data_IF_880849251013
#
_entry.id   IF_880849251013
#
_cell.length_a   1.000
_cell.length_b   1.000
_cell.length_c   1.000
_cell.angle_alpha   90.00
_cell.angle_beta   90.00
_cell.angle_gamma   90.00
#
_symmetry.space_group_name_H-M   'P 1'
#
loop_
_entity.id
_entity.type
_entity.pdbx_description
1 polymer ?
#
# COMPACT_ATOMS: atom_id res chain seq x y z
N UNK A 1 10.25 -3.91 -6.87
CA UNK A 1 10.22 -2.66 -6.73
C UNK A 1 9.40 -2.67 -5.25
N UNK A 2 8.49 -3.55 -4.99
CA UNK A 2 7.55 -2.80 -3.38
C UNK A 2 8.69 -3.35 -2.54
N UNK A 3 9.95 -4.24 -2.70
CA UNK A 3 10.64 -4.50 -1.76
C UNK A 3 11.76 -3.32 -1.21
N UNK A 4 12.11 -2.96 -2.49
CA UNK A 4 12.99 -1.51 -2.68
C UNK A 4 12.45 -0.95 -1.82
N UNK A 5 11.14 -0.14 -2.34
CA UNK A 5 10.63 1.09 -1.59
C UNK A 5 10.12 0.52 -0.17
N UNK A 6 10.46 -0.81 0.45
CA UNK A 6 10.00 -1.11 1.86
C UNK A 6 11.44 -0.81 2.29
N UNK A 7 12.42 -1.05 1.67
CA UNK A 7 14.01 -0.52 2.58
C UNK A 7 14.15 1.04 2.55
N UNK A 8 13.69 1.55 2.21
CA UNK A 8 13.33 3.03 1.79
C UNK A 8 12.65 3.44 3.13
N UNK A 9 13.30 2.77 4.55
CA UNK A 9 12.56 3.32 5.63
C UNK A 9 13.20 4.46 6.62
N UNK A 10 12.27 5.33 7.24
CA UNK A 10 12.52 5.61 8.23
C UNK A 10 11.75 5.56 9.80
N UNK A 11 12.92 5.12 10.59
CA UNK A 11 12.04 4.48 12.01
C UNK A 11 11.38 5.73 12.51
N UNK A 12 9.91 5.81 12.56
CA UNK A 12 8.96 7.43 12.86
C UNK A 12 8.58 6.70 14.70
N UNK A 13 8.64 5.73 15.37
CA UNK A 13 8.15 4.79 16.27
C UNK A 13 7.77 2.98 15.69
N UNK A 14 6.42 3.32 16.36
CA UNK A 14 5.87 1.72 16.37
C UNK A 14 5.62 1.23 14.71
N UNK A 15 5.35 2.29 14.20
CA UNK A 15 4.96 1.93 12.70
C UNK A 15 5.90 2.83 11.45
N UNK A 16 6.89 2.12 11.27
CA UNK A 16 8.12 2.81 10.08
C UNK A 16 7.51 3.72 8.95
N UNK A 17 7.71 4.46 8.41
CA UNK A 17 7.78 5.10 7.69
C UNK A 17 8.49 4.88 6.42
N UNK A 18 7.72 4.25 5.34
CA UNK A 18 8.24 3.60 4.25
C UNK A 18 7.83 4.67 2.72
N UNK A 19 8.72 4.51 1.68
CA UNK A 19 8.36 4.85 0.60
C UNK A 19 7.19 3.31 -0.45
N UNK A 20 6.83 2.27 0.31
CA UNK A 20 6.39 1.33 -0.41
C UNK A 20 4.88 1.37 -0.47
N UNK A 21 3.81 2.68 -0.16
CA UNK A 21 2.45 2.96 -0.17
C UNK A 21 2.50 4.07 -1.34
N UNK A 22 3.67 4.61 -2.01
CA UNK A 22 3.93 4.96 -2.82
C UNK A 22 4.23 4.30 -4.07
N UNK A 23 4.68 2.87 -4.49
CA UNK A 23 4.67 2.11 -4.97
C UNK A 23 3.43 1.04 -4.97
N UNK A 24 3.07 0.98 -4.07
CA UNK A 24 1.37 0.66 -3.85
C UNK A 24 0.11 1.55 -4.62
N UNK A 25 0.38 2.61 -4.53
CA UNK A 25 -0.38 3.72 -5.86
C UNK A 25 -0.11 3.57 -6.79
N UNK A 26 1.01 3.32 -7.29
CA UNK A 26 0.83 2.88 -8.98
C UNK A 26 0.45 1.69 -9.21
N UNK A 27 0.17 0.65 -8.64
CA UNK A 27 -0.51 -0.97 -9.22
C UNK A 27 -2.01 -0.32 -9.92
N UNK A 28 -2.75 0.09 -9.41
CA UNK A 28 -3.87 0.29 -9.71
C UNK A 28 -4.05 1.05 -11.12
N UNK A 29 -3.42 2.02 -11.05
CA UNK A 29 -3.30 2.71 -12.77
C UNK A 29 -2.60 1.95 -13.57
N UNK A 30 -0.72 1.35 -13.71
CA UNK A 30 -0.64 0.72 -13.73
C UNK A 30 -0.60 -0.82 -14.69
N UNK A 31 -1.06 -1.27 -13.71
CA UNK A 31 -1.26 -3.00 -13.66
C UNK A 31 -3.01 -3.29 -13.87
N UNK A 32 -3.15 -4.02 -14.50
CA UNK A 32 -4.61 -4.92 -14.31
C UNK A 32 -5.16 -5.51 -12.67
N UNK A 33 -6.08 -5.91 -12.53
CA UNK A 33 -6.34 -6.61 -11.60
C UNK A 33 -5.45 -7.11 -10.71
N UNK A 34 -5.66 -8.30 -11.83
CA UNK A 34 -5.00 -10.04 -11.24
C UNK A 34 -3.63 -9.50 -11.16
N UNK A 35 -3.10 -8.86 -11.71
CA UNK A 35 -1.33 -8.61 -11.82
C UNK A 35 -1.18 -7.78 -10.40
N UNK A 36 -1.58 -6.91 -10.32
CA UNK A 36 -1.66 -6.02 -9.02
C UNK A 36 -1.85 -6.45 -8.11
N UNK A 37 -3.08 -7.54 -7.96
CA UNK A 37 -3.38 -8.18 -6.75
C UNK A 37 -1.92 -9.62 -6.62
N UNK A 38 -1.60 -9.56 -7.97
CA UNK A 38 -0.77 -11.23 -7.42
C UNK A 38 0.64 -10.69 -7.00
N UNK A 39 0.79 -8.92 -7.56
CA UNK A 39 2.84 -8.42 -7.05
C UNK A 39 2.58 -8.53 -5.77
N UNK A 40 1.19 -8.31 -4.97
CA UNK A 40 1.59 -7.90 -3.30
C UNK A 40 1.28 -9.38 -3.12
N UNK A 41 0.33 -9.88 -3.56
CA UNK A 41 -0.08 -11.50 -2.87
C UNK A 41 1.97 -12.35 -2.71
N UNK A 42 2.43 -12.07 -3.50
CA UNK A 42 4.29 -12.28 -3.84
C UNK A 42 4.71 -11.64 -3.08
N UNK A 43 4.96 -10.74 -3.03
CA UNK A 43 5.34 -9.63 -2.19
C UNK A 43 5.72 -10.38 -0.68
N UNK A 44 4.37 -10.54 -0.01
CA UNK A 44 3.68 -11.32 1.20
C UNK A 44 4.39 -12.51 1.27
N UNK A 45 4.39 -13.53 0.38
CA UNK A 45 4.68 -14.79 0.35
C UNK A 45 5.98 -15.04 0.23
N UNK A 46 7.02 -13.92 -0.35
CA UNK A 46 8.33 -13.97 -0.25
C UNK A 46 8.95 -13.70 0.95
N UNK A 47 8.10 -12.98 1.72
CA UNK A 47 8.38 -12.59 2.76
C UNK A 47 8.02 -13.03 4.18
N UNK A 48 6.67 -13.99 3.89
CA UNK A 48 6.30 -15.48 4.76
C UNK A 48 7.44 -16.30 5.30
N UNK A 49 7.94 -15.97 3.72
CA UNK A 49 9.10 -17.54 3.70
C UNK A 49 10.69 -17.19 4.26
N UNK A 50 10.37 -16.01 4.48
CA UNK A 50 12.12 -15.30 5.29
C UNK A 50 12.62 -15.10 4.41
N UNK A 51 12.38 -14.27 3.03
CA UNK A 51 13.30 -13.37 2.58
C UNK A 51 12.97 -11.58 3.01
N UNK A 52 13.92 -11.53 3.14
CA UNK A 52 14.14 -10.03 3.75
C UNK A 52 13.57 -8.78 2.68
N UNK A 53 12.32 -8.69 2.52
CA UNK A 53 11.30 -8.23 1.85
C UNK A 53 10.81 -7.05 1.91
N UNK A 54 10.78 -6.99 3.70
CA UNK A 54 9.59 -6.10 4.27
C UNK A 54 10.58 -4.64 4.90
N UNK A 55 9.64 -3.92 5.38
CA UNK A 55 10.84 -2.87 6.02
C UNK A 55 11.41 -2.97 7.12
N UNK A 56 12.99 -2.48 6.71
CA UNK A 56 13.82 -2.77 7.59
C UNK A 56 14.37 -3.85 7.36
N UNK A 57 14.40 -4.62 6.19
CA UNK A 57 14.95 -5.93 5.89
C UNK A 57 14.34 -6.93 6.50
N UNK A 58 13.16 -6.37 7.17
CA UNK A 58 12.39 -7.42 8.01
C UNK A 58 11.82 -8.90 6.79
N UNK A 59 11.77 -9.99 8.08
CA UNK A 59 11.25 -11.27 6.84
C UNK A 59 10.98 -12.12 8.19
N UNK A 60 9.95 -13.28 7.39
CA UNK A 60 9.04 -14.26 8.12
C UNK A 60 7.19 -13.69 8.23
N UNK A 61 7.07 -15.28 8.96
CA UNK A 61 5.34 -14.66 9.19
C UNK A 61 5.66 -14.13 11.04
N UNK A 62 6.46 -13.76 11.42
CA UNK A 62 6.66 -12.90 12.89
C UNK A 62 6.20 -11.27 12.84
N UNK A 63 6.40 -11.06 11.49
CA UNK A 63 6.55 -9.57 10.68
C UNK A 63 5.15 -9.42 10.61
N UNK A 64 4.52 -10.69 10.06
CA UNK A 64 2.96 -10.54 9.61
C UNK A 64 1.92 -10.38 10.73
N UNK A 65 2.30 -10.82 11.60
CA UNK A 65 1.85 -11.35 13.17
C UNK A 65 1.94 -9.84 13.57
N UNK A 66 2.87 -9.35 13.49
CA UNK A 66 3.91 -8.11 14.19
C UNK A 66 2.79 -6.67 14.38
N UNK A 67 2.92 -5.77 14.97
CA UNK A 67 2.46 -5.05 15.10
C UNK A 67 2.21 -4.08 14.10
N UNK A 68 2.69 -3.92 12.76
CA UNK A 68 2.75 -3.23 11.48
C UNK A 68 2.53 -4.49 10.62
N UNK A 69 2.24 -5.80 10.41
CA UNK A 69 1.26 -6.94 10.06
C UNK A 69 0.30 -7.00 9.20
N UNK A 70 -0.61 -5.57 9.96
CA UNK A 70 -2.19 -5.32 9.65
C UNK A 70 -1.95 -4.21 8.34
N UNK A 71 -0.42 -3.55 8.59
CA UNK A 71 -0.90 -2.89 7.19
C UNK A 71 -0.51 -3.69 5.79
N UNK A 72 0.28 -4.90 5.80
CA UNK A 72 0.67 -5.41 4.88
C UNK A 72 -0.53 -6.68 4.49
N UNK A 73 -1.39 -6.54 5.24
CA UNK A 73 -2.93 -7.76 4.85
C UNK A 73 -3.60 -6.68 4.27
N UNK A 74 -3.23 -5.19 4.65
CA UNK A 74 -4.49 -4.46 4.24
C UNK A 74 -3.87 -3.61 2.79
N UNK A 75 -2.61 -3.72 2.29
CA UNK A 75 -2.13 -3.86 1.18
C UNK A 75 -2.95 -4.31 0.47
N UNK A 76 -3.37 -5.83 0.55
CA UNK A 76 -3.68 -7.17 -0.05
C UNK A 76 -5.12 -6.54 -0.76
N UNK A 77 -5.82 -6.57 0.80
CA UNK A 77 -6.89 -6.32 0.43
C UNK A 77 -7.29 -4.82 -0.29
N UNK A 78 -6.56 -4.00 0.08
CA UNK A 78 -6.85 -2.73 -0.22
C UNK A 78 -6.64 -2.70 -1.77
N UNK A 79 -5.71 -2.91 -2.44
CA UNK A 79 -5.40 -2.83 -4.06
C UNK A 79 -6.55 -3.86 -4.83
N UNK A 80 -6.79 -4.56 -4.55
CA UNK A 80 -8.15 -5.29 -4.99
C UNK A 80 -9.06 -4.31 -5.03
N UNK A 81 -9.40 -3.95 -3.87
CA UNK A 81 -10.98 -2.68 -3.81
C UNK A 81 -10.31 -2.04 -4.31
N UNK A 82 -8.92 -1.27 -4.34
CA UNK A 82 -8.61 0.04 -5.65
C UNK A 82 -8.58 0.00 -6.52
N UNK A 83 -8.57 -1.47 -7.49
CA UNK A 83 -8.46 -1.89 -9.18
C UNK A 83 -9.97 -1.97 -9.43
N UNK A 84 -10.75 -2.31 -7.95
CA UNK A 84 -12.25 -2.62 -8.69
C UNK A 84 -12.57 -1.25 -9.03
N UNK A 85 -12.38 -0.25 -7.80
CA UNK A 85 -13.12 1.09 -7.48
C UNK A 85 -12.93 2.28 -8.81
N UNK A 86 -11.34 1.67 -9.70
CA UNK A 86 -10.53 2.21 -11.04
C UNK A 86 -11.79 1.90 -11.68
N UNK A 87 -11.52 0.50 -12.12
CA UNK A 87 -12.63 0.12 -12.84
C UNK A 87 -14.30 0.24 -12.83
N UNK A 88 -14.34 0.76 -11.55
CA UNK A 88 -16.27 1.06 -11.56
C UNK A 88 -16.18 2.30 -11.98
N UNK A 89 -15.45 3.51 -11.76
CA UNK A 89 -15.19 4.98 -11.68
C UNK A 89 -14.10 5.73 -13.18
N UNK A 90 -13.78 4.58 -13.95
CA UNK A 90 -12.89 5.07 -14.88
C UNK A 90 -14.28 5.27 -16.16
N UNK A 91 -15.02 4.59 -16.10
CA UNK A 91 -16.47 4.90 -16.81
C UNK A 91 -17.01 6.35 -17.18
N UNK A 92 -17.09 7.08 -15.41
CA UNK A 92 -17.29 8.35 -15.36
C UNK A 92 -16.60 9.71 -14.94
N UNK A 93 -15.03 9.12 -14.56
CA UNK A 93 -14.15 10.17 -14.13
C UNK A 93 -13.11 10.01 -14.97
N UNK A 94 -12.17 11.10 -14.73
CA UNK A 94 -10.74 10.90 -15.54
C UNK A 94 -10.18 10.05 -14.84
N UNK A 95 -9.24 9.27 -15.76
CA UNK A 95 -8.07 8.10 -15.01
C UNK A 95 -7.84 8.29 -13.70
N UNK A 96 -7.18 9.67 -13.41
CA UNK A 96 -6.39 9.96 -12.87
C UNK A 96 -7.54 10.22 -11.45
N UNK A 97 -8.06 10.72 -11.71
CA UNK A 97 -9.26 10.84 -10.63
C UNK A 97 -9.54 9.26 -10.08
N UNK A 98 -10.23 8.62 -10.65
CA UNK A 98 -10.58 7.21 -10.55
C UNK A 98 -9.51 6.51 -9.85
N UNK A 99 -8.36 6.73 -10.14
CA UNK A 99 -7.20 6.13 -9.67
C UNK A 99 -7.07 6.84 -7.79
N UNK A 100 -7.23 8.35 -8.20
CA UNK A 100 -6.94 9.13 -6.38
C UNK A 100 -7.94 8.38 -5.68
N UNK A 101 -9.23 7.77 -5.96
CA UNK A 101 -10.54 7.57 -5.46
C UNK A 101 -9.70 6.02 -4.77
N UNK A 102 -9.69 5.34 -5.70
CA UNK A 102 -8.81 3.74 -5.71
C UNK A 102 -8.02 4.12 -4.52
N UNK A 103 -7.14 5.06 -4.61
CA UNK A 103 -5.79 4.46 -4.04
C UNK A 103 -6.34 5.24 -2.69
N UNK A 104 -7.17 6.47 -2.43
CA UNK A 104 -7.57 6.60 -1.10
C UNK A 104 -8.24 5.22 -0.34
N UNK A 105 -9.10 4.90 -0.85
CA UNK A 105 -9.64 3.73 -0.45
C UNK A 105 -8.78 2.47 -0.41
N UNK A 106 -7.37 1.76 -0.92
CA UNK A 106 -6.90 1.30 -0.46
C UNK A 106 -5.98 2.14 0.99
N UNK A 107 -5.82 3.04 0.73
CA UNK A 107 -5.00 3.66 2.55
C UNK A 107 -5.89 3.54 3.73
N UNK A 108 -7.31 4.33 3.20
CA UNK A 108 -8.21 3.79 4.62
C UNK A 108 -7.99 2.85 5.05
N UNK A 109 -8.30 0.98 4.42
CA UNK A 109 -8.37 -0.05 4.63
C UNK A 109 -7.02 -0.47 5.09
N UNK A 110 -5.84 -0.09 4.54
CA UNK A 110 -4.39 -0.59 5.39
C UNK A 110 -4.53 0.40 6.74
N UNK A 111 -4.96 1.69 6.83
CA UNK A 111 -4.71 2.13 8.17
C UNK A 111 -5.84 1.55 8.85
N UNK A 112 -6.71 1.21 8.59
CA UNK A 112 -7.91 0.23 9.71
C UNK A 112 -7.14 -0.97 9.79
N UNK A 113 -6.81 -1.74 9.14
CA UNK A 113 -6.25 -3.15 9.37
C UNK A 113 -4.93 -2.94 9.92
N UNK A 114 -3.77 -1.80 10.06
CA UNK A 114 -2.89 -2.02 10.63
C UNK A 114 -3.13 -1.36 12.53
N UNK A 115 -4.19 -0.42 12.11
CA UNK A 115 -4.24 0.25 13.55
C UNK A 115 -5.18 -1.41 14.58
N UNK A 116 -5.86 -1.35 13.89
CA UNK A 116 -6.27 -2.55 14.32
C UNK A 116 -5.51 -3.57 15.46
N UNK A 117 -4.57 -4.09 14.13
CA UNK A 117 -3.36 -5.23 14.50
C UNK A 117 -2.46 -4.78 15.52
N UNK A 118 -2.34 -3.21 15.06
CA UNK A 118 -1.23 -2.54 16.32
C UNK A 118 -2.14 -2.79 17.56
N UNK A 119 -3.47 -2.22 17.44
CA UNK A 119 -3.79 -2.24 18.96
C UNK A 119 -3.82 -3.73 19.65
N UNK A 120 -4.19 -4.30 19.08
CA UNK A 120 -4.31 -6.34 19.22
C UNK A 120 -2.86 -7.01 19.71
N UNK A 121 -1.80 -6.08 18.93
CA UNK A 121 -0.23 -6.90 19.14
C UNK A 121 0.45 -6.17 20.32
N UNK A 122 0.10 -4.71 20.54
CA UNK A 122 0.86 -3.32 21.60
C UNK A 122 -0.05 -3.39 22.37
N UNK A 123 -1.34 -4.24 22.77
CA UNK A 123 -2.31 -3.83 23.99
C UNK A 123 -2.51 -2.18 24.19
N UNK A 124 -2.49 -1.52 23.19
CA UNK A 124 -2.53 0.56 23.17
C UNK A 124 -4.20 0.32 22.80
N UNK A 125 -5.01 1.36 23.80
CA UNK A 125 -5.77 2.21 23.37
C UNK A 125 -6.49 2.41 22.08
N UNK A 126 -7.43 3.53 21.36
CA UNK A 126 -7.88 3.81 20.11
C UNK A 126 -7.11 4.72 19.97
N UNK A 127 -6.90 5.80 20.54
CA UNK A 127 -6.47 7.27 20.50
C UNK A 127 -4.58 6.95 20.72
N UNK A 128 -3.94 6.41 20.93
CA UNK A 128 -2.77 6.35 21.38
C UNK A 128 -2.54 5.98 20.16
N UNK A 129 -3.24 4.43 19.46
CA UNK A 129 -3.04 3.84 17.99
C UNK A 129 -3.03 4.62 17.05
N UNK A 130 -3.90 5.33 17.14
CA UNK A 130 -4.41 6.62 16.01
C UNK A 130 -3.13 7.64 15.65
N UNK A 131 -2.98 7.81 16.73
CA UNK A 131 -1.74 9.35 16.92
C UNK A 131 -0.39 8.43 16.48
N UNK A 132 0.11 7.23 16.81
CA UNK A 132 1.24 6.47 16.43
C UNK A 132 1.54 5.99 15.03
N UNK A 133 0.33 6.10 14.58
CA UNK A 133 0.04 4.72 13.28
C UNK A 133 -0.66 5.29 12.10
N UNK A 134 -1.60 6.79 12.28
CA UNK A 134 -2.12 7.07 11.15
C UNK A 134 -1.79 8.88 10.96
N UNK A 135 -1.92 9.69 12.14
CA UNK A 135 -1.67 10.94 12.05
C UNK A 135 -0.63 11.70 11.40
N UNK A 136 0.50 10.78 12.06
CA UNK A 136 1.64 11.45 11.37
C UNK A 136 2.11 10.84 9.52
N UNK A 137 1.14 10.26 9.31
CA UNK A 137 1.56 9.26 7.82
C UNK A 137 0.67 10.10 7.08
N UNK A 138 -0.56 10.83 7.50
CA UNK A 138 -1.63 11.16 6.52
C UNK A 138 -0.90 12.31 5.65
N UNK A 139 -0.47 13.28 6.04
CA UNK A 139 0.34 14.19 5.17
C UNK A 139 1.33 13.82 3.81
N UNK A 140 2.06 12.89 4.43
CA UNK A 140 3.15 12.38 3.69
C UNK A 140 2.59 11.38 2.52
N UNK A 141 1.56 10.55 3.35
CA UNK A 141 1.02 9.52 2.07
C UNK A 141 0.25 10.15 1.15
N UNK A 142 -0.50 10.87 1.43
CA UNK A 142 -1.47 12.36 0.54
C UNK A 142 -0.51 12.45 -0.45
N UNK A 143 0.81 12.60 -0.39
CA UNK A 143 1.94 13.22 -1.11
C UNK A 143 2.16 11.71 -1.91
N UNK A 144 2.85 11.25 -1.80
CA UNK A 144 2.57 9.79 -2.19
C UNK A 144 1.47 9.10 -3.31
N UNK A 145 0.62 9.24 -2.61
CA UNK A 145 -0.54 8.86 -3.48
C UNK A 145 -0.47 9.44 -4.56
N UNK A 146 -0.53 10.86 -4.60
CA UNK A 146 -0.81 11.97 -5.95
C UNK A 146 0.52 11.32 -6.86
N UNK A 147 1.73 11.09 -6.17
CA UNK A 147 2.86 11.29 -7.22
C UNK A 147 2.68 9.65 -7.23
N UNK A 148 2.30 8.76 -6.80
CA UNK A 148 2.02 7.36 -6.93
C UNK A 148 1.13 7.04 -8.21
N UNK A 149 0.04 7.47 -8.11
CA UNK A 149 -1.53 7.86 -9.29
C UNK A 149 -1.01 8.42 -10.41
N UNK A 150 0.23 9.21 -10.54
CA UNK A 150 0.42 10.12 -11.93
C UNK A 150 1.62 9.62 -12.46
N UNK A 151 2.60 8.86 -11.67
CA UNK A 151 3.60 8.13 -12.04
C UNK A 151 2.98 6.70 -13.00
N UNK A 152 1.69 6.24 -11.91
CA UNK A 152 0.92 4.48 -12.65
C UNK A 152 0.13 5.27 -13.62
N UNK A 153 0.13 6.42 -13.90
CA UNK A 153 -0.75 6.69 -15.35
C UNK A 153 0.45 6.95 -16.34
N UNK A 154 1.31 7.50 -15.65
CA UNK A 154 2.34 7.69 -17.15
C UNK A 154 2.96 6.40 -17.95
N UNK A 155 3.03 5.75 -17.03
CA UNK A 155 3.48 4.39 -16.96
C UNK A 155 2.04 3.40 -17.97
N UNK A 156 0.78 3.29 -17.50
CA UNK A 156 -0.10 2.85 -18.34
C UNK A 156 -0.08 3.42 -19.71
N UNK A 157 -0.04 4.91 -19.97
CA UNK A 157 0.21 5.54 -21.27
C UNK A 157 1.08 5.30 -22.35
N UNK A 158 2.84 5.27 -21.54
CA UNK A 158 3.48 4.47 -21.91
C UNK A 158 3.34 3.21 -22.78
N UNK A 159 3.20 2.28 -21.97
CA UNK A 159 3.20 0.94 -22.65
C UNK A 159 1.85 0.62 -23.70
N UNK A 160 0.64 1.36 -23.51
CA UNK A 160 -0.50 1.49 -24.56
C UNK A 160 0.18 2.10 -25.87
N UNK A 161 1.45 2.80 -25.83
CA UNK A 161 1.64 3.33 -27.06
C UNK A 161 2.70 2.62 -27.94
N UNK A 162 3.39 1.61 -26.94
CA UNK A 162 4.42 0.63 -27.23
C UNK A 162 3.35 -0.61 -27.51
N UNK A 163 2.53 -0.81 -27.85
CA UNK A 163 1.72 -2.26 -27.97
C UNK A 163 0.27 -2.07 -29.06
N UNK A 164 0.66 -0.72 -29.76
CA UNK A 164 -0.19 -0.05 -30.85
C UNK A 164 0.86 0.05 -32.10
#
# INVERSE_FOLDING_TARGET
MLSVAAWCTLPLGPVPFTLQTMVLALLPAALDRATACASVAAYLLLGAVGMPVFSGFGAGIAVLAGPTGGYLWGFLVGVLVACTVVKLLERRLSRFTAVLVGDAAMFAIAYVCGTLQLMAVASLEMVPALMAAVVPFILPDIVKLVVGARVGCAVSQATRHDAA
#
